data_IF_021330952903
#
_entry.id   IF_021330952903
#
_cell.length_a   1.000
_cell.length_b   1.000
_cell.length_c   1.000
_cell.angle_alpha   90.00
_cell.angle_beta   90.00
_cell.angle_gamma   90.00
#
_symmetry.space_group_name_H-M   'P 1'
#
loop_
_entity.id
_entity.type
_entity.pdbx_description
1 polymer ?
#
# COMPACT_ATOMS: atom_id res chain seq x y z
N UNK A 1 -33.31 46.78 19.93
CA UNK A 1 -34.01 45.61 20.69
C UNK A 1 -34.56 44.60 19.58
N UNK A 2 -33.69 43.61 18.50
CA UNK A 2 -34.27 42.22 18.29
C UNK A 2 -35.46 41.88 17.67
N UNK A 3 -34.74 41.17 17.00
CA UNK A 3 -34.03 40.52 15.94
C UNK A 3 -34.27 40.10 14.34
N UNK A 4 -33.40 40.37 13.98
CA UNK A 4 -33.15 39.01 12.68
C UNK A 4 -32.55 37.65 12.83
N UNK A 5 -33.19 36.80 11.90
CA UNK A 5 -32.70 35.41 11.56
C UNK A 5 -33.74 34.78 11.21
N UNK A 6 -34.21 34.67 9.89
CA UNK A 6 -34.15 33.32 9.06
C UNK A 6 -34.68 34.05 7.43
N UNK A 7 -33.34 34.01 6.90
CA UNK A 7 -32.87 34.00 5.45
C UNK A 7 -31.63 33.19 5.34
N UNK A 8 -32.28 31.95 4.52
CA UNK A 8 -31.72 30.76 4.24
C UNK A 8 -30.29 31.00 3.17
N UNK A 9 -29.15 31.43 3.46
CA UNK A 9 -28.15 31.08 2.94
C UNK A 9 -27.19 29.91 2.38
N UNK A 10 -27.42 29.88 1.37
CA UNK A 10 -26.73 28.31 0.42
C UNK A 10 -25.43 28.70 1.19
N UNK A 11 -25.33 28.16 1.80
CA UNK A 11 -23.29 27.71 1.94
C UNK A 11 -23.04 26.52 1.10
N UNK A 12 -22.96 27.14 -0.02
CA UNK A 12 -21.82 26.02 -0.71
C UNK A 12 -20.82 25.18 -0.16
N UNK A 13 -20.63 24.05 0.08
CA UNK A 13 -20.16 23.23 1.01
C UNK A 13 -18.64 22.71 -0.04
N UNK A 14 -17.33 23.10 1.17
CA UNK A 14 -16.15 23.57 0.23
C UNK A 14 -16.27 21.90 -0.12
N UNK A 15 -16.65 20.72 0.03
CA UNK A 15 -16.30 19.43 -0.83
C UNK A 15 -17.09 19.46 -2.61
N UNK A 16 -18.14 20.73 -2.73
CA UNK A 16 -18.45 20.66 -3.80
C UNK A 16 -17.63 21.19 -4.73
N UNK A 17 -16.70 21.97 -4.17
CA UNK A 17 -15.62 23.49 -4.90
C UNK A 17 -14.68 22.19 -4.88
N UNK A 18 -13.98 21.06 -3.83
CA UNK A 18 -13.13 20.48 -4.22
C UNK A 18 -13.22 19.15 -5.77
N UNK A 19 -14.65 18.76 -5.75
CA UNK A 19 -15.19 18.17 -6.52
C UNK A 19 -15.94 18.59 -8.01
N UNK A 20 -15.24 20.15 -7.80
CA UNK A 20 -15.61 20.47 -9.27
C UNK A 20 -13.86 20.62 -9.84
N UNK A 21 -12.77 21.31 -9.20
CA UNK A 21 -11.92 21.59 -9.65
C UNK A 21 -10.80 19.63 -9.68
N UNK A 22 -11.13 18.89 -9.36
CA UNK A 22 -10.70 17.65 -9.52
C UNK A 22 -11.26 17.36 -10.89
N UNK A 23 -12.41 17.56 -11.15
CA UNK A 23 -12.26 17.47 -12.58
C UNK A 23 -11.96 18.66 -13.84
N UNK A 24 -11.24 19.25 -13.14
CA UNK A 24 -10.55 20.52 -14.20
C UNK A 24 -9.70 20.25 -14.85
N UNK A 25 -8.60 19.37 -13.97
CA UNK A 25 -7.09 19.36 -14.46
C UNK A 25 -7.13 18.51 -15.96
N UNK A 26 -6.80 18.94 -16.93
CA UNK A 26 -6.67 18.30 -18.06
C UNK A 26 -6.09 16.99 -18.44
N UNK A 27 -6.64 15.56 -18.61
CA UNK A 27 -5.77 14.49 -18.25
C UNK A 27 -5.32 14.34 -18.76
N UNK A 28 -4.70 15.09 -19.89
CA UNK A 28 -3.11 15.04 -20.31
C UNK A 28 -1.72 15.52 -19.70
N UNK A 29 -2.25 16.55 -18.48
CA UNK A 29 -1.18 17.01 -17.67
C UNK A 29 -1.27 15.46 -16.39
N UNK A 30 -2.05 15.28 -16.34
CA UNK A 30 -1.92 14.12 -14.93
C UNK A 30 -1.16 13.23 -15.99
N UNK A 31 -1.29 12.50 -17.08
CA UNK A 31 -0.70 11.54 -18.28
C UNK A 31 0.63 11.97 -17.96
N UNK A 32 1.14 13.28 -18.13
CA UNK A 32 2.37 13.77 -18.40
C UNK A 32 3.10 13.71 -17.37
N UNK A 33 2.57 14.10 -15.93
CA UNK A 33 3.16 13.75 -14.49
C UNK A 33 3.56 12.33 -14.30
N UNK A 34 2.83 11.50 -15.03
CA UNK A 34 3.02 9.59 -14.02
C UNK A 34 3.65 9.22 -15.31
N UNK A 35 4.34 9.95 -16.99
CA UNK A 35 5.19 9.78 -17.76
C UNK A 35 6.41 9.88 -17.12
N UNK A 36 6.36 11.02 -16.64
CA UNK A 36 7.81 11.91 -16.40
C UNK A 36 8.15 10.98 -15.12
N UNK A 37 7.39 10.46 -14.20
CA UNK A 37 7.44 9.49 -13.24
C UNK A 37 8.36 8.33 -13.23
N UNK A 38 7.76 7.81 -14.26
CA UNK A 38 7.99 6.05 -14.90
C UNK A 38 9.59 6.39 -15.21
N UNK A 39 9.80 7.59 -16.29
CA UNK A 39 11.14 7.64 -16.74
C UNK A 39 12.05 7.90 -15.87
N UNK A 40 11.91 8.89 -14.91
CA UNK A 40 12.88 9.00 -13.62
C UNK A 40 13.08 7.82 -12.89
N UNK A 41 12.45 6.12 -13.19
CA UNK A 41 12.52 5.14 -11.88
C UNK A 41 13.36 4.41 -13.21
N UNK A 42 13.22 4.19 -14.36
CA UNK A 42 13.46 3.73 -15.58
C UNK A 42 15.41 3.70 -16.16
N UNK A 43 16.05 4.32 -15.32
CA UNK A 43 17.32 4.49 -16.13
C UNK A 43 18.26 3.92 -14.88
N UNK A 44 17.85 2.57 -15.02
CA UNK A 44 19.68 2.09 -14.03
C UNK A 44 19.04 0.61 -13.30
N UNK A 45 18.32 -0.61 -13.74
CA UNK A 45 18.80 -2.04 -13.65
C UNK A 45 18.62 -2.56 -14.89
N UNK A 46 19.93 -3.83 -14.88
CA UNK A 46 19.76 -4.58 -16.07
C UNK A 46 18.97 -5.32 -15.67
N UNK A 47 18.20 -6.28 -16.69
CA UNK A 47 17.10 -7.48 -16.82
C UNK A 47 17.76 -8.74 -16.18
N UNK A 48 17.62 -8.89 -15.17
CA UNK A 48 17.63 -10.66 -15.13
C UNK A 48 16.70 -11.03 -15.67
N UNK A 49 17.27 -12.18 -16.55
CA UNK A 49 16.32 -13.14 -17.35
C UNK A 49 15.64 -14.00 -16.26
N UNK A 50 14.37 -13.67 -16.32
CA UNK A 50 13.53 -14.86 -15.30
C UNK A 50 13.51 -16.64 -16.09
N UNK A 51 14.22 -17.37 -15.32
CA UNK A 51 13.69 -18.70 -15.48
C UNK A 51 12.84 -19.13 -15.09
N UNK A 52 12.06 -19.89 -15.68
CA UNK A 52 11.04 -21.00 -15.49
C UNK A 52 11.29 -21.60 -14.52
N UNK A 53 11.26 -21.95 -13.23
CA UNK A 53 11.29 -22.83 -12.53
C UNK A 53 10.01 -23.62 -12.53
N UNK A 54 9.64 -24.69 -12.85
CA UNK A 54 7.92 -25.44 -12.59
C UNK A 54 7.56 -25.47 -11.25
N UNK A 55 6.38 -25.06 -10.71
CA UNK A 55 5.93 -25.35 -9.09
C UNK A 55 5.77 -26.78 -8.97
N UNK A 56 6.62 -27.56 -7.98
CA UNK A 56 6.36 -28.82 -7.57
C UNK A 56 5.53 -28.74 -6.57
N UNK A 57 4.17 -29.77 -6.83
CA UNK A 57 2.87 -29.92 -5.52
C UNK A 57 3.38 -30.35 -4.63
N UNK A 58 3.05 -29.60 -3.28
CA UNK A 58 3.12 -29.42 -1.92
C UNK A 58 3.38 -31.05 -1.54
N UNK A 59 3.77 -31.62 -0.56
CA UNK A 59 3.97 -33.52 -0.12
C UNK A 59 3.05 -33.46 0.71
N UNK A 60 2.24 -34.57 0.17
CA UNK A 60 0.93 -35.24 1.37
C UNK A 60 1.95 -35.63 2.38
N UNK A 61 0.87 -35.90 3.51
CA UNK A 61 1.36 -35.94 4.39
C UNK A 61 0.81 -37.52 4.65
N UNK A 62 2.05 -38.73 4.71
CA UNK A 62 0.99 -39.93 5.02
C UNK A 62 1.88 -39.90 5.96
N UNK A 63 1.23 -40.89 6.91
CA UNK A 63 2.07 -41.50 8.08
C UNK A 63 2.16 -43.05 7.87
N UNK A 64 3.24 -43.35 8.02
CA UNK A 64 4.00 -44.75 8.22
C UNK A 64 3.93 -45.38 9.21
N UNK A 65 4.28 -46.93 9.42
CA UNK A 65 3.85 -47.75 10.65
C UNK A 65 5.13 -47.64 11.66
N UNK A 66 4.76 -48.30 12.63
CA UNK A 66 5.73 -48.36 13.61
C UNK A 66 6.69 -49.67 13.73
N UNK A 67 8.09 -49.63 13.79
CA UNK A 67 9.07 -50.28 13.97
C UNK A 67 9.68 -50.35 15.26
N UNK A 68 9.47 -51.76 15.95
CA UNK A 68 10.31 -51.55 17.39
C UNK A 68 12.07 -51.82 17.27
N UNK A 69 12.67 -51.19 17.74
CA UNK A 69 14.54 -51.99 17.37
C UNK A 69 14.94 -51.65 18.91
N UNK A 70 15.58 -52.72 19.35
CA UNK A 70 16.03 -52.84 20.95
C UNK A 70 17.60 -52.11 21.06
N UNK A 71 17.70 -51.84 22.65
CA UNK A 71 18.66 -51.70 23.63
C UNK A 71 19.66 -51.82 22.95
N UNK A 72 20.69 -50.43 23.35
CA UNK A 72 22.17 -50.69 23.45
C UNK A 72 22.42 -49.18 24.50
N UNK A 73 24.03 -49.38 25.17
CA UNK A 73 23.89 -48.96 26.93
C UNK A 73 24.70 -47.56 26.19
N UNK A 74 24.37 -47.55 28.13
CA UNK A 74 24.15 -46.03 28.96
C UNK A 74 25.50 -45.38 28.37
N UNK A 75 25.46 -43.98 28.65
CA UNK A 75 26.47 -43.13 28.84
C UNK A 75 25.88 -41.88 29.34
N UNK A 76 26.29 -41.36 30.60
CA UNK A 76 25.65 -40.07 31.59
C UNK A 76 25.74 -39.03 30.84
N UNK A 77 24.32 -38.83 31.88
CA UNK A 77 23.26 -37.80 31.49
C UNK A 77 23.89 -36.41 32.17
N UNK A 78 23.98 -35.35 31.82
CA UNK A 78 23.98 -33.64 32.62
C UNK A 78 23.00 -33.19 31.93
N UNK A 79 22.22 -32.75 32.90
CA UNK A 79 20.98 -32.15 33.94
C UNK A 79 20.72 -30.86 32.82
N UNK A 80 19.69 -30.71 32.89
CA UNK A 80 19.45 -28.78 32.40
C UNK A 80 19.43 -28.49 33.47
N UNK A 81 19.14 -26.97 33.74
CA UNK A 81 18.97 -26.10 34.69
C UNK A 81 17.52 -25.78 34.58
N UNK A 82 16.93 -26.16 35.96
CA UNK A 82 15.67 -25.84 36.47
C UNK A 82 15.04 -24.35 36.54
N UNK A 83 13.80 -24.06 35.71
CA UNK A 83 13.25 -23.06 35.93
C UNK A 83 13.18 -23.16 37.09
N UNK A 84 12.48 -21.86 38.28
CA UNK A 84 12.01 -21.08 39.63
C UNK A 84 10.85 -20.06 38.71
N UNK A 85 9.53 -20.83 39.32
CA UNK A 85 8.70 -20.34 39.42
C UNK A 85 8.20 -19.82 40.62
N UNK A 86 7.37 -18.46 40.32
CA UNK A 86 7.24 -17.32 41.55
C UNK A 86 6.18 -17.71 42.60
N UNK A 87 6.00 -17.15 44.10
CA UNK A 87 5.52 -17.54 44.98
C UNK A 87 5.92 -16.24 46.47
N UNK A 88 5.15 -15.56 46.17
CA UNK A 88 4.32 -14.72 47.31
C UNK A 88 4.64 -13.59 48.17
N UNK A 89 4.77 -12.22 47.87
CA UNK A 89 4.30 -11.27 48.71
C UNK A 89 5.05 -11.33 50.19
N UNK A 90 5.93 -10.20 49.85
CA UNK A 90 6.31 -9.63 51.92
C UNK A 90 6.72 -8.13 51.37
N UNK A 91 5.80 -7.42 51.77
CA UNK A 91 6.14 -5.83 52.25
C UNK A 91 7.12 -5.32 52.92
N UNK A 92 8.51 -5.05 51.86
CA UNK A 92 9.26 -4.19 52.47
C UNK A 92 9.21 -3.08 52.04
N UNK A 93 8.19 -1.53 52.96
CA UNK A 93 9.08 -1.00 53.94
C UNK A 93 10.38 -0.15 52.87
N UNK A 94 10.35 1.22 53.40
CA UNK A 94 11.04 2.54 52.76
C UNK A 94 12.06 2.31 53.41
N UNK A 95 13.24 2.92 53.00
CA UNK A 95 14.52 3.07 54.23
C UNK A 95 14.25 4.65 54.94
N UNK A 96 14.53 4.05 56.53
CA UNK A 96 15.00 4.95 57.27
C UNK A 96 16.08 5.57 57.37
N UNK A 97 16.38 6.75 57.03
CA UNK A 97 17.76 7.39 57.30
C UNK A 97 18.06 7.34 59.18
N UNK A 98 19.19 6.47 59.42
CA UNK A 98 19.62 6.72 60.56
C UNK A 98 19.75 8.02 61.20
N UNK A 99 19.15 8.32 62.33
CA UNK A 99 19.29 9.44 63.42
C UNK A 99 20.54 9.28 64.32
N UNK A 100 21.82 9.97 63.73
CA UNK A 100 22.39 10.15 64.55
C UNK A 100 23.66 11.54 64.94
N UNK A 101 22.67 12.40 66.31
CA UNK A 101 23.11 13.57 66.45
C UNK A 101 24.33 13.77 67.06
N UNK A 102 24.89 14.56 66.97
CA UNK A 102 25.59 15.97 67.97
C UNK A 102 25.30 16.38 68.12
N UNK A 103 25.18 17.29 69.46
CA UNK A 103 24.74 18.50 69.70
C UNK A 103 25.64 19.37 69.67
N UNK A 104 25.29 20.67 70.17
CA UNK A 104 26.24 21.76 70.07
C UNK A 104 26.75 22.63 68.68
N UNK A 105 26.31 24.04 67.98
CA UNK A 105 25.92 25.20 69.40
C UNK A 105 25.20 26.36 68.06
N UNK A 106 24.36 26.86 68.68
CA UNK A 106 23.62 27.64 67.94
C UNK A 106 24.58 28.85 67.71
N UNK A 107 24.31 29.94 65.93
CA UNK A 107 24.48 30.89 66.28
C UNK A 107 23.85 31.75 64.38
N UNK A 108 22.99 32.22 64.13
CA UNK A 108 23.54 33.13 63.27
C UNK A 108 23.18 33.26 61.46
N UNK A 109 22.29 33.74 60.96
CA UNK A 109 22.35 34.73 59.57
C UNK A 109 21.25 33.75 58.26
N UNK A 110 20.23 34.99 57.80
CA UNK A 110 19.53 34.29 57.21
C UNK A 110 19.95 34.89 55.55
N UNK A 111 20.47 33.79 54.61
CA UNK A 111 20.57 34.09 53.42
C UNK A 111 19.97 32.95 52.61
N UNK A 112 18.06 33.50 52.65
CA UNK A 112 17.47 32.64 51.49
C UNK A 112 17.38 33.16 50.49
N UNK A 113 18.13 32.62 49.93
CA UNK A 113 18.48 32.68 48.42
C UNK A 113 17.80 31.95 47.65
N UNK A 114 16.82 32.56 46.73
CA UNK A 114 15.65 31.60 45.85
C UNK A 114 16.02 30.43 45.62
N UNK A 115 16.25 29.21 45.33
CA UNK A 115 15.99 28.19 44.63
C UNK A 115 16.65 29.02 42.99
N UNK A 116 17.38 29.07 42.38
CA UNK A 116 17.33 29.71 41.19
C UNK A 116 16.64 28.43 40.33
N UNK A 117 15.24 29.49 40.50
CA UNK A 117 14.22 28.46 38.96
C UNK A 117 15.65 27.84 37.66
N UNK A 118 15.55 27.41 37.49
CA UNK A 118 16.50 26.18 36.39
C UNK A 118 15.83 26.85 34.92
N UNK A 119 16.90 28.23 34.63
CA UNK A 119 16.15 28.79 33.25
C UNK A 119 15.26 27.34 32.09
N UNK A 120 14.27 27.61 31.79
CA UNK A 120 13.42 26.63 31.02
C UNK A 120 14.16 26.68 29.85
N UNK A 121 14.97 27.67 29.60
CA UNK A 121 16.19 27.40 28.48
C UNK A 121 17.12 26.76 28.65
N UNK A 122 17.38 26.06 29.56
CA UNK A 122 18.37 25.30 29.38
C UNK A 122 18.72 23.71 28.89
N UNK A 123 17.29 23.56 28.35
CA UNK A 123 17.79 22.76 27.53
C UNK A 123 18.52 23.04 25.90
N UNK A 124 20.01 22.93 26.12
CA UNK A 124 20.59 22.68 24.77
C UNK A 124 20.41 21.65 24.11
N UNK A 125 19.11 21.17 23.26
CA UNK A 125 18.99 20.69 21.20
C UNK A 125 17.63 20.80 21.31
N UNK A 126 17.19 21.46 20.59
CA UNK A 126 15.73 21.98 19.79
C UNK A 126 15.86 20.06 19.43
N UNK A 127 14.40 19.58 20.27
CA UNK A 127 14.32 18.07 19.91
C UNK A 127 12.87 18.23 18.85
N UNK A 128 12.58 18.98 18.22
CA UNK A 128 12.22 19.32 17.00
C UNK A 128 12.33 18.29 16.24
N UNK A 129 11.69 17.89 14.75
CA UNK A 129 11.78 16.71 13.85
C UNK A 129 12.72 17.80 13.06
N UNK A 130 12.51 18.98 12.81
CA UNK A 130 13.37 19.70 11.94
C UNK A 130 14.41 20.13 12.65
N UNK A 131 14.85 20.39 14.23
CA UNK A 131 16.00 20.44 14.84
C UNK A 131 16.98 19.55 14.13
N UNK A 132 16.33 18.09 14.04
CA UNK A 132 17.15 16.26 14.36
C UNK A 132 17.13 16.46 12.77
N UNK A 133 16.62 16.76 11.47
CA UNK A 133 17.03 16.75 10.90
C UNK A 133 17.97 17.45 9.96
N UNK A 134 18.52 18.92 10.96
CA UNK A 134 19.23 19.79 10.16
C UNK A 134 20.90 19.15 10.55
N UNK A 135 20.74 18.37 11.88
CA UNK A 135 21.91 17.65 12.83
C UNK A 135 22.42 16.39 12.36
N UNK A 136 21.36 15.68 11.01
CA UNK A 136 21.43 14.21 10.49
C UNK A 136 22.66 14.94 9.53
N UNK A 137 23.20 13.19 9.66
CA UNK A 137 24.42 12.84 8.66
C UNK A 137 23.39 12.76 6.75
N UNK A 138 24.40 13.07 6.16
CA UNK A 138 24.24 12.94 4.54
C UNK A 138 23.61 11.43 4.03
N UNK A 139 23.97 10.62 4.53
CA UNK A 139 22.77 9.31 4.47
C UNK A 139 21.86 9.22 5.12
N UNK A 140 21.50 9.46 6.51
CA UNK A 140 20.40 9.54 6.57
C UNK A 140 19.26 10.36 6.43
N UNK A 141 19.77 11.85 6.06
CA UNK A 141 19.08 12.71 5.16
C UNK A 141 18.37 11.79 3.75
N UNK A 142 19.04 11.53 3.35
CA UNK A 142 18.58 11.41 1.83
C UNK A 142 17.72 9.91 2.28
N UNK A 143 17.76 9.04 3.11
CA UNK A 143 17.12 8.50 3.51
C UNK A 143 15.37 8.84 4.05
N UNK A 144 15.37 9.65 4.66
CA UNK A 144 14.19 10.34 5.28
C UNK A 144 13.60 10.95 3.99
N UNK A 145 14.38 11.61 3.01
CA UNK A 145 14.01 12.84 1.95
C UNK A 145 13.56 11.33 1.08
N UNK A 146 14.33 10.35 0.69
CA UNK A 146 13.35 9.21 -0.11
C UNK A 146 12.23 8.43 0.59
N UNK A 147 11.77 8.21 1.92
CA UNK A 147 10.94 7.80 2.16
C UNK A 147 9.76 8.73 2.17
N UNK A 148 10.12 10.24 2.34
CA UNK A 148 8.86 11.17 2.49
C UNK A 148 8.31 11.16 0.50
N UNK A 149 9.18 10.98 -0.08
CA UNK A 149 9.00 11.26 -1.61
C UNK A 149 8.19 10.01 -2.12
N UNK A 150 9.09 8.60 -1.69
CA UNK A 150 7.58 6.88 -1.54
C UNK A 150 6.28 7.58 -0.99
N UNK A 151 6.50 8.43 -0.05
CA UNK A 151 4.82 8.68 0.72
C UNK A 151 4.02 9.36 -0.19
N UNK A 152 4.37 10.43 -1.18
CA UNK A 152 3.85 11.72 -1.75
C UNK A 152 3.37 10.09 -3.08
N UNK A 153 4.23 9.59 -3.72
CA UNK A 153 4.15 8.78 -4.50
C UNK A 153 2.85 7.51 -4.21
N UNK A 154 2.82 7.11 -3.45
CA UNK A 154 1.87 5.95 -2.79
C UNK A 154 0.76 7.14 -2.68
N UNK A 155 0.52 8.07 -1.98
CA UNK A 155 -0.55 9.13 -2.08
C UNK A 155 -1.55 9.13 -3.60
N UNK A 156 0.00 9.71 -4.22
CA UNK A 156 -0.60 10.33 -6.06
C UNK A 156 -1.72 8.80 -6.42
N UNK A 157 -0.46 7.66 -6.59
CA UNK A 157 -1.18 6.46 -7.30
C UNK A 157 -2.85 6.08 -6.75
N UNK A 158 -2.81 6.55 -5.54
CA UNK A 158 -4.09 6.09 -4.80
C UNK A 158 -4.76 7.28 -5.61
N UNK A 159 -4.99 8.73 -5.52
CA UNK A 159 -5.99 9.26 -5.90
C UNK A 159 -6.59 8.72 -7.76
N UNK A 160 -5.43 8.77 -8.29
CA UNK A 160 -5.57 8.52 -10.22
C UNK A 160 -6.26 7.47 -10.13
N UNK A 161 -5.72 6.14 -8.89
CA UNK A 161 -6.52 5.04 -9.25
C UNK A 161 -7.84 4.62 -9.14
N UNK A 162 -7.59 5.49 -7.88
CA UNK A 162 -9.36 5.51 -7.40
C UNK A 162 -10.09 6.11 -8.24
N UNK A 163 -9.75 7.27 -9.33
CA UNK A 163 -10.69 7.89 -10.67
C UNK A 163 -10.72 7.05 -11.97
N UNK A 164 -9.60 6.02 -11.86
CA UNK A 164 -9.44 5.05 -12.82
C UNK A 164 -10.61 4.21 -12.54
N UNK A 165 -10.40 3.31 -11.49
CA UNK A 165 -10.76 2.24 -11.25
C UNK A 165 -13.10 2.87 -11.44
N UNK A 166 -13.36 3.92 -10.87
CA UNK A 166 -14.31 4.59 -10.45
C UNK A 166 -14.82 4.86 -11.77
N UNK A 167 -14.34 5.04 -13.00
CA UNK A 167 -14.96 5.66 -13.80
C UNK A 167 -14.89 4.33 -14.95
N UNK A 168 -14.21 3.32 -14.99
CA UNK A 168 -13.83 1.99 -15.68
C UNK A 168 -15.80 0.99 -14.72
N UNK A 169 -14.91 1.12 -13.80
CA UNK A 169 -16.42 0.10 -13.41
C UNK A 169 -17.90 0.48 -13.28
N UNK A 170 -18.06 1.99 -13.82
CA UNK A 170 -19.18 2.85 -13.62
C UNK A 170 -19.33 2.26 -15.45
N UNK A 171 -18.47 2.62 -15.92
CA UNK A 171 -18.88 2.57 -17.50
C UNK A 171 -18.83 0.50 -18.11
N UNK A 172 -18.52 0.10 -17.10
CA UNK A 172 -18.70 -1.34 -17.49
C UNK A 172 -19.62 -2.08 -17.21
N UNK A 173 -20.89 -1.19 -16.03
CA UNK A 173 -21.94 -1.55 -15.36
C UNK A 173 -23.11 -0.88 -16.18
N UNK A 174 -22.59 0.06 -16.66
CA UNK A 174 -23.63 0.91 -17.69
C UNK A 174 -23.49 0.06 -19.02
N UNK A 175 -22.30 -0.53 -19.54
CA UNK A 175 -22.26 -1.36 -20.83
C UNK A 175 -23.10 -2.82 -20.19
N UNK A 176 -22.98 -3.14 -19.31
CA UNK A 176 -23.46 -4.82 -18.91
C UNK A 176 -24.90 -4.75 -19.07
N UNK A 177 -25.33 -3.37 -18.35
CA UNK A 177 -26.92 -3.06 -18.46
C UNK A 177 -27.69 -3.04 -19.62
N UNK A 178 -26.62 -2.21 -21.06
CA UNK A 178 -27.38 -2.27 -22.04
C UNK A 178 -27.18 -3.47 -22.87
N UNK A 179 -26.18 -4.09 -22.43
CA UNK A 179 -26.29 -5.61 -23.43
C UNK A 179 -27.54 -6.71 -22.58
N UNK A 180 -27.52 -6.62 -21.80
CA UNK A 180 -29.07 -7.02 -20.85
C UNK A 180 -29.73 -7.07 -21.15
N UNK A 181 -30.14 -5.69 -21.40
CA UNK A 181 -31.73 -5.15 -21.59
C UNK A 181 -31.75 -5.22 -23.35
N UNK A 182 -30.39 -5.25 -24.54
CA UNK A 182 -30.62 -5.49 -25.94
C UNK A 182 -31.26 -6.59 -26.14
N UNK A 183 -32.03 -6.56 -27.30
CA UNK A 183 -32.68 -7.44 -27.77
C UNK A 183 -31.91 -8.67 -29.22
N UNK A 184 -30.55 -7.95 -29.21
CA UNK A 184 -30.18 -8.31 -30.59
C UNK A 184 -28.25 -7.78 -30.42
N UNK A 185 -27.44 -7.75 -31.18
CA UNK A 185 -26.18 -7.71 -30.62
C UNK A 185 -25.87 -5.85 -31.63
N UNK A 186 -26.91 -5.97 -32.70
CA UNK A 186 -26.67 -4.79 -33.11
C UNK A 186 -27.39 -3.51 -32.27
N UNK A 187 -28.72 -3.73 -31.82
CA UNK A 187 -29.40 -2.84 -30.78
C UNK A 187 -28.51 -2.48 -29.77
N UNK A 188 -27.67 -3.44 -29.02
CA UNK A 188 -27.09 -2.99 -28.01
C UNK A 188 -25.62 -2.28 -28.36
N UNK A 189 -25.49 -2.40 -29.65
CA UNK A 189 -24.04 -1.44 -30.53
C UNK A 189 -24.11 -0.20 -31.36
N UNK A 190 -25.82 -0.02 -31.05
CA UNK A 190 -26.05 1.47 -31.38
C UNK A 190 -26.53 2.11 -30.28
N UNK A 191 -26.04 2.00 -28.99
CA UNK A 191 -26.51 2.30 -27.89
C UNK A 191 -24.43 2.45 -27.45
N UNK A 192 -23.56 2.17 -28.00
CA UNK A 192 -22.30 1.92 -27.68
C UNK A 192 -21.27 3.63 -27.81
N UNK A 193 -21.03 3.88 -26.69
CA UNK A 193 -20.11 5.23 -26.71
C UNK A 193 -18.74 5.14 -27.15
N UNK A 194 -18.47 4.18 -27.23
CA UNK A 194 -17.22 3.63 -27.94
C UNK A 194 -16.03 3.90 -27.24
N UNK A 195 -15.76 4.17 -26.05
CA UNK A 195 -14.55 3.83 -24.92
C UNK A 195 -14.72 3.05 -24.58
N UNK A 196 -15.24 1.83 -23.87
CA UNK A 196 -14.72 1.05 -22.34
C UNK A 196 -14.59 -0.27 -23.19
N UNK A 197 -14.00 -1.13 -22.69
CA UNK A 197 -13.80 -2.62 -23.04
C UNK A 197 -15.05 -3.33 -23.41
N UNK A 198 -16.13 -3.22 -22.95
CA UNK A 198 -17.34 -3.62 -23.47
C UNK A 198 -18.28 -2.90 -24.53
N UNK A 199 -18.02 -2.08 -25.26
CA UNK A 199 -17.83 -1.55 -26.45
C UNK A 199 -16.59 -2.31 -27.68
N UNK A 200 -15.96 -2.44 -26.68
CA UNK A 200 -14.83 -2.96 -27.44
C UNK A 200 -15.28 -4.68 -28.20
N UNK A 201 -15.77 -5.10 -27.29
CA UNK A 201 -16.61 -6.32 -26.80
C UNK A 201 -17.70 -6.42 -27.61
N UNK A 202 -18.55 -5.70 -28.13
CA UNK A 202 -19.63 -5.59 -28.79
C UNK A 202 -18.96 -5.95 -30.39
N UNK A 203 -17.93 -4.24 -29.94
CA UNK A 203 -17.90 -4.38 -31.84
C UNK A 203 -16.83 -5.55 -32.54
N UNK A 204 -16.27 -6.09 -31.76
CA UNK A 204 -15.55 -7.53 -31.74
C UNK A 204 -16.33 -8.62 -32.17
N UNK A 205 -17.19 -8.64 -31.72
CA UNK A 205 -18.36 -9.95 -31.85
C UNK A 205 -18.90 -9.51 -33.54
N UNK A 206 -19.21 -8.09 -33.39
CA UNK A 206 -20.05 -7.61 -34.68
C UNK A 206 -18.96 -7.78 -36.37
N UNK A 207 -18.22 -7.28 -35.83
CA UNK A 207 -17.52 -7.45 -36.49
C UNK A 207 -16.73 -8.78 -37.05
N UNK A 208 -16.72 -9.44 -35.94
CA UNK A 208 -16.62 -11.30 -36.47
C UNK A 208 -17.81 -11.82 -37.42
N UNK A 209 -19.07 -11.25 -36.61
CA UNK A 209 -20.17 -11.58 -37.92
C UNK A 209 -20.63 -11.36 -38.94
N UNK A 210 -20.17 -10.23 -39.20
CA UNK A 210 -19.90 -9.82 -40.29
C UNK A 210 -18.88 -10.48 -41.49
N UNK A 211 -17.76 -10.40 -41.00
CA UNK A 211 -16.83 -11.65 -41.80
C UNK A 211 -16.72 -12.76 -42.06
N UNK A 212 -17.92 -13.44 -41.27
CA UNK A 212 -18.03 -15.02 -41.45
C UNK A 212 -19.45 -15.09 -42.08
N UNK A 213 -20.22 -14.07 -42.52
CA UNK A 213 -21.19 -14.13 -43.32
C UNK A 213 -21.97 -15.11 -44.15
N UNK A 214 -19.53 -14.90 -44.88
CA UNK A 214 -19.95 -15.78 -46.05
C UNK A 214 -19.70 -17.74 -46.04
N UNK A 215 -20.64 -17.95 -45.04
CA UNK A 215 -21.05 -19.14 -45.07
C UNK A 215 -19.76 -20.31 -44.37
N UNK A 216 -19.47 -19.28 -43.10
CA UNK A 216 -18.32 -20.39 -42.01
C UNK A 216 -19.28 -20.94 -41.17
N UNK A 217 -19.07 -22.35 -40.40
CA UNK A 217 -20.26 -22.77 -39.57
C UNK A 217 -20.15 -21.56 -38.02
N UNK A 218 -21.48 -21.75 -37.44
CA UNK A 218 -21.76 -20.74 -36.17
C UNK A 218 -20.84 -21.37 -35.22
N UNK A 219 -20.52 -22.41 -34.66
CA UNK A 219 -19.53 -22.85 -33.88
C UNK A 219 -18.44 -22.00 -34.18
N UNK A 220 -17.61 -22.30 -35.49
CA UNK A 220 -16.74 -21.45 -35.44
C UNK A 220 -16.74 -20.20 -34.80
N UNK A 221 -17.07 -19.43 -35.45
CA UNK A 221 -18.01 -18.26 -35.37
C UNK A 221 -17.96 -18.15 -33.75
N UNK A 222 -18.30 -18.21 -32.93
CA UNK A 222 -18.59 -18.44 -31.69
C UNK A 222 -17.30 -18.79 -31.14
N UNK A 223 -16.66 -19.49 -31.20
CA UNK A 223 -15.28 -19.92 -30.84
C UNK A 223 -14.36 -18.86 -31.32
N UNK A 224 -14.55 -18.12 -31.95
CA UNK A 224 -13.72 -16.77 -32.47
C UNK A 224 -14.27 -16.06 -31.57
N UNK A 225 -15.18 -15.30 -31.10
CA UNK A 225 -15.73 -14.79 -30.93
C UNK A 225 -15.39 -14.62 -29.54
N UNK A 226 -15.29 -15.56 -28.79
CA UNK A 226 -15.12 -16.01 -27.47
C UNK A 226 -13.28 -15.78 -27.28
N UNK A 227 -12.98 -15.69 -28.59
CA UNK A 227 -11.31 -15.62 -28.30
C UNK A 227 -10.91 -14.11 -28.19
N UNK A 228 -11.66 -13.41 -29.18
CA UNK A 228 -11.16 -12.21 -29.48
C UNK A 228 -12.03 -11.78 -27.84
N UNK A 229 -13.15 -12.08 -27.33
CA UNK A 229 -14.05 -11.58 -25.73
C UNK A 229 -12.50 -12.15 -24.74
N UNK A 230 -11.94 -13.02 -24.48
CA UNK A 230 -11.01 -13.45 -23.59
C UNK A 230 -9.88 -12.28 -23.72
N UNK A 231 -9.13 -11.97 -25.14
CA UNK A 231 -8.02 -11.31 -25.42
C UNK A 231 -8.26 -9.42 -24.66
N UNK A 232 -9.57 -9.40 -25.03
CA UNK A 232 -10.23 -7.54 -24.18
C UNK A 232 -10.29 -7.70 -23.45
N UNK A 233 -10.95 -8.92 -22.93
CA UNK A 233 -10.74 -9.16 -21.13
C UNK A 233 -9.52 -8.65 -20.39
N UNK A 234 -8.45 -9.88 -21.01
CA UNK A 234 -7.08 -9.61 -20.58
C UNK A 234 -6.34 -8.70 -20.53
N UNK A 235 -6.38 -7.78 -21.91
CA UNK A 235 -5.96 -6.74 -21.61
C UNK A 235 -6.79 -5.37 -21.21
N UNK A 236 -7.67 -5.07 -20.89
CA UNK A 236 -8.29 -4.17 -20.11
C UNK A 236 -7.80 -4.28 -18.61
N UNK A 237 -8.49 -5.90 -18.38
CA UNK A 237 -7.58 -6.50 -16.62
C UNK A 237 -5.74 -5.84 -16.26
N UNK A 238 -4.85 -6.33 -17.58
CA UNK A 238 -3.96 -5.79 -17.40
C UNK A 238 -3.68 -3.92 -17.22
N UNK A 239 -4.35 -3.79 -18.11
CA UNK A 239 -4.08 -2.15 -17.97
C UNK A 239 -4.59 -1.48 -16.60
N UNK A 240 -5.55 -2.13 -15.74
CA UNK A 240 -5.95 -1.85 -14.60
C UNK A 240 -4.93 -1.70 -13.82
N UNK A 241 -4.44 -3.23 -13.96
CA UNK A 241 -3.25 -3.33 -12.74
C UNK A 241 -1.53 -2.64 -13.20
N UNK A 242 -1.68 -1.89 -14.71
CA UNK A 242 -0.43 -0.84 -14.57
C UNK A 242 0.00 0.48 -13.13
N UNK A 243 1.32 0.18 -13.06
CA UNK A 243 1.23 1.27 -11.77
C UNK A 243 0.69 1.27 -10.24
N UNK A 244 0.15 -0.12 -9.94
CA UNK A 244 0.37 -0.51 -8.77
C UNK A 244 1.19 -1.63 -8.07
N UNK A 245 1.83 -2.37 -9.00
CA UNK A 245 3.63 -2.80 -8.81
C UNK A 245 4.28 -1.88 -7.90
N UNK A 246 4.09 -0.60 -7.95
CA UNK A 246 5.07 0.66 -7.42
C UNK A 246 5.01 0.58 -5.90
N UNK A 247 3.40 0.33 -5.71
CA UNK A 247 2.91 0.02 -3.99
C UNK A 247 3.41 -1.43 -3.36
N UNK A 248 3.58 -1.95 -4.26
CA UNK A 248 3.84 -3.26 -3.54
C UNK A 248 5.53 -2.90 -3.75
N UNK A 249 6.46 -2.59 -4.15
CA UNK A 249 7.63 -2.17 -3.91
C UNK A 249 7.80 -1.02 -2.80
N UNK A 250 7.26 -0.15 -2.36
CA UNK A 250 7.29 0.28 -1.73
C UNK A 250 6.85 -0.02 -0.07
N UNK A 251 5.71 -0.49 -0.40
CA UNK A 251 4.76 -1.30 0.65
C UNK A 251 6.48 -2.69 1.27
N UNK A 252 7.05 -3.29 0.78
CA UNK A 252 7.79 -4.21 0.74
C UNK A 252 9.19 -3.64 1.48
N UNK A 253 9.52 -2.79 0.45
CA UNK A 253 10.90 -2.28 0.78
C UNK A 253 11.24 -1.08 1.81
N UNK A 254 10.15 -0.37 1.92
CA UNK A 254 10.10 1.28 2.98
C UNK A 254 10.77 0.71 4.23
N UNK A 255 10.26 -0.32 4.91
CA UNK A 255 10.51 -0.81 6.19
C UNK A 255 12.06 -1.08 6.50
N UNK A 256 12.95 -1.44 4.90
CA UNK A 256 14.32 -1.85 5.43
C UNK A 256 15.15 -0.63 4.76
N UNK A 257 14.44 -0.11 4.43
CA UNK A 257 14.87 1.57 4.24
C UNK A 257 15.22 2.49 5.30
N UNK A 258 14.53 2.37 5.55
CA UNK A 258 14.09 2.61 7.46
C UNK A 258 14.70 2.40 8.64
N UNK A 259 14.89 1.16 8.20
CA UNK A 259 16.26 -0.05 8.90
C UNK A 259 17.59 0.30 8.60
N UNK A 260 18.15 0.64 7.59
CA UNK A 260 18.87 1.23 7.23
C UNK A 260 19.90 2.38 7.32
N UNK A 261 18.71 2.99 7.72
CA UNK A 261 18.45 4.38 7.91
C UNK A 261 19.26 4.66 9.49
N UNK A 262 18.27 3.41 10.23
CA UNK A 262 18.68 3.48 11.70
C UNK A 262 20.19 2.93 11.71
N UNK A 263 20.30 1.74 11.55
CA UNK A 263 21.46 1.27 11.25
C UNK A 263 22.70 2.19 11.11
N UNK A 264 22.45 3.24 9.95
CA UNK A 264 23.63 4.19 9.69
C UNK A 264 23.45 5.41 11.00
N UNK A 265 22.77 5.82 11.74
CA UNK A 265 22.52 6.41 12.38
C UNK A 265 23.39 6.36 13.77
N UNK A 266 22.60 5.15 14.42
CA UNK A 266 23.76 4.30 15.29
C UNK A 266 25.11 4.29 14.78
N UNK A 267 25.80 3.48 14.15
CA UNK A 267 27.04 3.81 13.39
C UNK A 267 28.12 4.70 13.39
N UNK A 268 27.13 5.91 13.25
CA UNK A 268 27.95 7.27 13.30
C UNK A 268 27.77 7.36 14.86
N UNK A 269 26.79 7.73 15.40
CA UNK A 269 26.59 7.41 16.54
C UNK A 269 27.88 7.31 17.93
N UNK A 270 28.33 5.78 17.34
CA UNK A 270 29.60 5.39 17.69
C UNK A 270 30.77 5.60 17.56
N UNK A 271 30.80 5.92 16.27
CA UNK A 271 31.85 6.53 15.77
C UNK A 271 32.21 7.96 16.45
N UNK A 272 31.36 8.98 17.05
CA UNK A 272 31.58 10.42 17.49
C UNK A 272 31.96 10.03 19.45
N UNK A 273 31.51 8.69 19.79
CA UNK A 273 31.78 8.47 20.96
C UNK A 273 33.35 8.24 20.97
N UNK A 274 34.11 7.44 20.13
CA UNK A 274 35.30 6.90 20.03
C UNK A 274 35.81 8.14 19.71
N UNK A 275 35.71 9.09 18.86
CA UNK A 275 36.82 9.95 18.86
C UNK A 275 36.30 11.34 19.80
N UNK A 276 35.13 11.34 20.48
CA UNK A 276 35.50 12.27 21.64
C UNK A 276 35.86 11.95 23.04
N UNK A 277 36.27 10.39 23.01
CA UNK A 277 36.64 9.79 24.22
C UNK A 277 36.07 10.11 25.50
N UNK A 278 34.62 10.44 25.43
CA UNK A 278 33.79 10.74 26.32
C UNK A 278 32.46 9.51 26.48
N UNK A 279 32.33 9.01 27.48
CA UNK A 279 30.71 8.42 27.70
C UNK A 279 30.08 9.58 27.99
N UNK A 280 29.45 10.45 27.62
CA UNK A 280 28.59 11.35 27.86
C UNK A 280 27.20 10.85 27.05
N UNK A 281 26.54 10.64 27.34
CA UNK A 281 25.06 10.36 26.55
C UNK A 281 24.58 11.68 26.09
N UNK A 282 24.86 12.86 26.49
CA UNK A 282 24.08 13.38 25.88
C UNK A 282 24.55 13.83 24.44
N UNK A 283 25.94 13.71 23.67
CA UNK A 283 26.39 13.86 22.70
C UNK A 283 26.22 12.97 21.44
N UNK A 284 25.21 11.48 22.07
CA UNK A 284 24.63 10.21 21.36
C UNK A 284 23.40 10.76 20.99
N UNK A 285 22.79 10.97 22.41
CA UNK A 285 21.28 10.98 22.50
C UNK A 285 20.85 11.46 20.33
N UNK A 286 21.33 12.67 19.96
CA UNK A 286 20.84 13.45 18.79
C UNK A 286 20.79 12.14 17.41
N UNK A 287 21.65 11.88 17.47
CA UNK A 287 22.18 10.84 16.93
C UNK A 287 21.13 9.40 16.67
N UNK A 288 21.06 9.14 17.56
CA UNK A 288 20.05 7.82 18.26
C UNK A 288 18.73 8.25 17.68
N UNK A 289 17.52 9.58 18.16
CA UNK A 289 16.77 9.89 18.15
C UNK A 289 16.52 10.13 16.14
N UNK A 290 17.81 10.72 15.89
CA UNK A 290 17.24 10.59 14.00
C UNK A 290 17.25 9.32 13.66
N UNK A 291 18.51 8.56 14.00
CA UNK A 291 18.11 6.86 13.42
C UNK A 291 16.92 6.39 13.96
N UNK A 292 16.19 6.75 14.81
CA UNK A 292 14.98 5.95 15.12
C UNK A 292 13.48 6.86 14.61
N UNK A 293 13.67 7.74 14.06
CA UNK A 293 12.93 8.58 13.20
C UNK A 293 12.84 8.21 11.91
N UNK A 294 14.16 7.86 11.53
CA UNK A 294 14.05 6.88 10.11
C UNK A 294 13.14 5.86 9.52
N UNK A 295 13.49 4.94 10.78
CA UNK A 295 12.35 3.67 11.04
C UNK A 295 11.23 4.46 11.07
N UNK A 296 10.65 4.89 11.78
CA UNK A 296 8.94 5.79 11.68
C UNK A 296 9.03 6.43 10.26
N UNK A 297 9.27 6.63 9.84
CA UNK A 297 8.83 7.14 7.92
C UNK A 297 9.07 6.45 7.54
N UNK A 298 9.61 4.90 7.58
CA UNK A 298 10.05 3.82 6.79
C UNK A 298 8.28 3.13 7.00
N UNK A 299 7.72 3.08 8.22
CA UNK A 299 6.86 2.16 8.40
C UNK A 299 5.62 3.16 7.85
N UNK A 300 5.88 4.85 8.08
CA UNK A 300 4.73 5.57 7.82
C UNK A 300 4.15 5.41 6.20
N UNK A 301 5.36 5.43 5.53
CA UNK A 301 5.01 5.14 4.64
C UNK A 301 4.94 3.77 3.33
N UNK A 302 5.31 2.94 4.51
CA UNK A 302 5.22 1.37 4.29
C UNK A 302 3.74 0.83 4.34
N UNK A 303 2.94 1.26 5.32
CA UNK A 303 1.93 0.42 5.87
C UNK A 303 0.66 1.19 4.79
N UNK A 304 0.89 2.80 4.48
CA UNK A 304 -0.41 3.04 3.33
C UNK A 304 -0.24 1.61 1.97
N UNK A 305 0.99 1.84 1.52
CA UNK A 305 1.37 1.35 0.35
C UNK A 305 1.08 0.10 0.68
N UNK A 306 1.13 -0.41 1.66
CA UNK A 306 0.26 -1.89 1.22
C UNK A 306 -1.07 -2.14 1.73
N UNK A 307 -1.77 -1.40 2.17
CA UNK A 307 -3.39 -1.10 2.25
C UNK A 307 -3.64 -1.37 1.17
N UNK A 308 -3.56 -0.01 0.46
CA UNK A 308 -3.82 0.76 -0.81
C UNK A 308 -3.34 -0.44 -2.10
N UNK A 309 -2.56 -1.31 -2.09
CA UNK A 309 -2.06 -2.20 -3.22
C UNK A 309 -2.92 -3.60 -2.93
N UNK A 310 -3.11 -3.84 -1.88
CA UNK A 310 -4.26 -5.09 -1.66
C UNK A 310 -5.55 -4.44 -1.60
N UNK A 311 -6.15 -2.76 -1.44
CA UNK A 311 -7.74 -2.71 -1.69
C UNK A 311 -7.78 -2.31 -3.27
N UNK A 312 -6.18 -2.50 -4.16
CA UNK A 312 -6.65 -2.01 -5.68
C UNK A 312 -6.40 -3.92 -6.65
N UNK A 313 -5.49 -4.85 -5.40
CA UNK A 313 -5.99 -6.31 -6.08
C UNK A 313 -7.12 -7.10 -6.03
N UNK A 314 -7.63 -6.51 -4.98
CA UNK A 314 -9.17 -6.77 -4.39
C UNK A 314 -10.11 -5.94 -5.37
N UNK A 315 -9.94 -4.88 -5.77
CA UNK A 315 -11.04 -4.07 -6.52
C UNK A 315 -10.54 -4.85 -8.20
N UNK A 316 -9.53 -4.87 -8.65
CA UNK A 316 -9.07 -5.59 -10.03
C UNK A 316 -9.30 -6.99 -10.33
N UNK A 317 -9.46 -7.41 -9.47
CA UNK A 317 -10.38 -9.17 -9.37
C UNK A 317 -11.77 -8.89 -9.67
N UNK A 318 -12.40 -8.20 -8.60
CA UNK A 318 -13.64 -7.39 -9.07
C UNK A 318 -14.06 -7.17 -10.11
N UNK A 319 -13.45 -6.29 -10.78
CA UNK A 319 -13.02 -5.57 -11.91
C UNK A 319 -13.33 -6.91 -13.40
N UNK A 320 -12.25 -7.67 -13.32
CA UNK A 320 -12.09 -9.11 -13.93
C UNK A 320 -13.44 -9.54 -14.11
N UNK A 321 -14.43 -9.88 -12.64
CA UNK A 321 -15.11 -10.67 -12.49
C UNK A 321 -16.35 -10.32 -13.58
N UNK A 322 -16.65 -8.94 -13.38
CA UNK A 322 -17.64 -7.92 -14.38
C UNK A 322 -17.25 -7.90 -15.71
N UNK A 323 -15.95 -7.87 -16.09
CA UNK A 323 -15.96 -8.07 -17.75
C UNK A 323 -16.25 -9.45 -17.80
N UNK A 324 -16.29 -10.62 -17.24
CA UNK A 324 -16.72 -11.55 -17.72
C UNK A 324 -17.75 -11.91 -17.95
N UNK A 325 -18.50 -11.38 -16.99
CA UNK A 325 -20.09 -11.37 -16.92
C UNK A 325 -20.84 -10.67 -18.21
N UNK A 326 -19.91 -9.69 -18.13
CA UNK A 326 -20.72 -8.80 -19.47
C UNK A 326 -20.42 -9.35 -20.80
N UNK A 327 -18.75 -10.15 -20.89
CA UNK A 327 -18.32 -10.70 -22.29
C UNK A 327 -19.99 -11.87 -22.43
N UNK A 328 -20.03 -12.57 -21.46
CA UNK A 328 -20.98 -13.64 -21.00
C UNK A 328 -22.37 -12.93 -21.99
N UNK A 329 -22.64 -11.55 -21.62
CA UNK A 329 -23.84 -11.32 -22.23
C UNK A 329 -23.65 -11.18 -23.56
N UNK A 330 -22.79 -10.70 -23.97
CA UNK A 330 -22.49 -10.90 -25.53
C UNK A 330 -22.51 -12.03 -25.88
N UNK A 331 -22.35 -12.93 -25.95
CA UNK A 331 -22.21 -14.25 -26.28
C UNK A 331 -23.61 -14.96 -26.41
N UNK A 332 -24.43 -14.65 -25.22
CA UNK A 332 -26.07 -15.07 -25.34
C UNK A 332 -26.89 -13.87 -26.62
N UNK A 333 -25.99 -12.76 -26.70
CA UNK A 333 -26.48 -11.82 -27.73
C UNK A 333 -26.11 -12.25 -29.21
N UNK A 334 -25.14 -12.99 -29.54
CA UNK A 334 -24.74 -13.41 -30.24
C UNK A 334 -25.44 -14.84 -30.66
N UNK A 335 -25.61 -15.56 -29.76
CA UNK A 335 -25.97 -17.31 -29.87
C UNK A 335 -27.26 -16.63 -29.87
N UNK A 336 -28.17 -15.84 -29.60
CA UNK A 336 -29.52 -15.29 -30.21
C UNK A 336 -29.62 -14.96 -31.35
N UNK A 337 -28.40 -14.13 -31.84
CA UNK A 337 -28.67 -13.58 -33.50
C UNK A 337 -28.81 -14.49 -34.23
N UNK A 338 -27.30 -15.72 -33.84
CA UNK A 338 -27.00 -16.93 -34.87
C UNK A 338 -28.35 -17.51 -35.43
N UNK A 339 -28.90 -17.77 -34.10
CA UNK A 339 -30.33 -19.28 -33.88
C UNK A 339 -31.49 -18.17 -35.10
N UNK A 340 -31.74 -17.29 -34.42
CA UNK A 340 -32.37 -16.27 -35.40
C UNK A 340 -32.37 -16.27 -36.86
N UNK A 341 -31.08 -16.13 -36.93
CA UNK A 341 -30.65 -16.30 -38.66
C UNK A 341 -30.49 -17.63 -39.25
N UNK A 342 -30.43 -18.50 -38.35
CA UNK A 342 -31.06 -19.94 -38.65
C UNK A 342 -32.55 -20.25 -38.69
N UNK A 343 -32.55 -19.38 -38.19
CA UNK A 343 -34.42 -19.49 -38.26
C UNK A 343 -35.19 -18.99 -39.66
N UNK A 344 -34.23 -18.28 -40.02
CA UNK A 344 -34.51 -17.23 -41.30
C UNK A 344 -35.45 -16.01 -40.92
N UNK A 345 -35.28 -15.32 -39.74
CA UNK A 345 -35.95 -14.11 -39.32
C UNK A 345 -34.73 -13.24 -39.66
N UNK A 346 -34.91 -12.01 -39.67
CA UNK A 346 -34.10 -11.15 -39.80
C UNK A 346 -33.08 -10.52 -38.78
N UNK A 347 -31.70 -10.24 -38.55
CA UNK A 347 -31.13 -9.89 -37.17
C UNK A 347 -30.84 -8.80 -37.40
#
# INVERSE_FOLDING_TARGET
MSESIWTGTNAATPLSKVCSMMFALPRAALLRLSLALAVAAGSGAPAALAQDVPLSPAPQVVPAPVATTPAAPSAPQVAPPAAIAAGEAGTAASPSIGTDAPAADDSTGPDSSPLGAIPADALPHDLSPMGMYRQADIVVKAVMIGLVFASIVTWTVLIVKMIEYLTAMRAINQGARRIEAAASLRAALGSADGRGPEDRMLRAAARELNRSAEGLSTDGVRERIGSHLGQIQARAARHMGRGTGVLATIGSTAPFVGLFGTVWGIMNSFIGISEAQTTNLAVVAPGIAEALLATALGLVAAIPAVVIYNFFARAITGYRLRLNETAAGVDRLVSRDLDRAAAGFAV
#
